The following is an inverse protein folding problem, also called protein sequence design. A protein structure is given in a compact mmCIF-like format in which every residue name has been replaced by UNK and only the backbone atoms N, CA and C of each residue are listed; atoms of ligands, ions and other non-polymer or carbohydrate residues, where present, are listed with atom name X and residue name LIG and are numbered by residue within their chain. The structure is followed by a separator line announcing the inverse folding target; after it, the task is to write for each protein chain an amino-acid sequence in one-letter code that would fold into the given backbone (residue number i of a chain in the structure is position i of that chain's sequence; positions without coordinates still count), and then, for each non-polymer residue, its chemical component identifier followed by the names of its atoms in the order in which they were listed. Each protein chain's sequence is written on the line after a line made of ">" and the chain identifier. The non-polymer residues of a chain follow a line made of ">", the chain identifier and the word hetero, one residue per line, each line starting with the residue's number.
data_IF_793926249565
#
_entry.id   IF_793926249565
#
_cell.length_a   1.000
_cell.length_b   1.000
_cell.length_c   1.000
_cell.angle_alpha   90.00
_cell.angle_beta   90.00
_cell.angle_gamma   90.00
#
_symmetry.space_group_name_H-M   'P 1'
#
loop_
_entity.id
_entity.type
_entity.pdbx_description
1 polymer ?
#
# COMPACT_ATOMS: atom_id res chain seq x y z
N UNK A 1 16.58 -4.36 2.21
CA UNK A 1 16.66 -3.64 0.98
C UNK A 1 15.32 -2.69 0.64
N UNK A 2 14.83 -2.15 -0.02
CA UNK A 2 13.41 -1.14 -0.84
C UNK A 2 13.00 -1.64 -2.06
N UNK A 3 12.39 -1.64 -2.37
CA UNK A 3 11.39 -2.14 -3.47
C UNK A 3 10.21 -1.81 -3.39
N UNK A 4 9.93 -1.08 -5.36
CA UNK A 4 8.97 -0.26 -5.65
C UNK A 4 7.84 -1.32 -6.43
N UNK A 5 7.05 -1.05 -6.12
CA UNK A 5 5.46 -1.52 -6.55
C UNK A 5 4.33 -0.70 -7.14
N UNK A 6 3.24 -1.49 -7.73
CA UNK A 6 1.81 -0.89 -7.91
C UNK A 6 0.93 -1.83 -7.23
N UNK A 7 0.05 -0.86 -6.23
CA UNK A 7 -1.17 -1.33 -5.68
C UNK A 7 -1.79 -2.38 -7.11
N UNK A 8 -2.07 -3.54 -6.39
CA UNK A 8 -3.15 -4.51 -7.58
C UNK A 8 -4.49 -4.09 -7.44
N UNK A 9 -4.72 -4.24 -6.11
CA UNK A 9 -6.53 -3.98 -5.56
C UNK A 9 -6.13 -4.30 -4.35
N UNK A 10 -6.79 -3.20 -3.35
CA UNK A 10 -7.39 -3.01 -2.05
C UNK A 10 -8.60 -2.86 -1.92
N UNK A 11 -9.13 -3.14 -0.75
CA UNK A 11 -10.46 -3.43 -0.11
C UNK A 11 -10.52 -2.43 1.21
N UNK A 12 -10.77 -1.66 1.03
CA UNK A 12 -10.41 -0.78 2.44
C UNK A 12 -11.79 -1.38 3.28
N UNK A 13 -12.86 -1.25 3.15
CA UNK A 13 -13.85 -2.34 4.04
C UNK A 13 -13.15 -3.36 4.84
N UNK A 14 -12.07 -3.84 4.22
CA UNK A 14 -11.53 -4.90 5.09
C UNK A 14 -9.87 -4.44 5.77
N UNK A 15 -9.33 -4.06 5.02
CA UNK A 15 -8.42 -3.38 5.60
C UNK A 15 -7.14 -4.04 4.27
N UNK A 16 -7.20 -4.50 3.62
CA UNK A 16 -5.87 -5.00 3.11
C UNK A 16 -5.93 -5.43 1.42
N UNK A 17 -4.83 -5.87 0.89
CA UNK A 17 -4.77 -5.30 -0.30
C UNK A 17 -3.37 -6.40 -1.26
N UNK A 18 -3.38 -6.04 -2.23
CA UNK A 18 -2.11 -6.73 -2.91
C UNK A 18 -1.24 -5.68 -3.62
N UNK A 19 0.41 -5.90 -3.66
CA UNK A 19 1.10 -4.65 -4.28
C UNK A 19 2.17 -6.04 -5.11
N UNK A 20 1.91 -5.19 -6.43
CA UNK A 20 2.44 -5.89 -7.68
C UNK A 20 3.97 -5.74 -7.54
N UNK A 21 5.06 -5.96 -7.16
CA UNK A 21 6.25 -5.83 -7.44
C UNK A 21 6.86 -5.84 -8.99
N UNK A 22 8.05 -4.69 -9.35
CA UNK A 22 8.51 -4.74 -10.42
C UNK A 22 7.58 -4.60 -11.56
N UNK A 23 6.36 -4.64 -11.39
CA UNK A 23 5.22 -5.08 -13.07
C UNK A 23 5.32 -6.60 -12.96
N UNK A 24 5.52 -7.79 -12.83
CA UNK A 24 5.62 -9.08 -12.78
C UNK A 24 4.35 -9.15 -12.24
N UNK A 25 3.87 -10.08 -13.41
CA UNK A 25 2.57 -10.65 -12.63
C UNK A 25 2.11 -11.74 -11.66
N UNK A 26 3.21 -12.19 -11.52
CA UNK A 26 3.17 -13.36 -10.53
C UNK A 26 4.18 -13.11 -9.34
N UNK A 27 4.92 -12.08 -9.13
CA UNK A 27 5.37 -11.37 -7.99
C UNK A 27 4.96 -10.07 -6.88
N UNK A 28 3.96 -10.69 -5.97
CA UNK A 28 2.79 -10.02 -5.46
C UNK A 28 3.32 -10.24 -3.71
N UNK A 29 2.70 -8.83 -3.16
CA UNK A 29 3.38 -8.80 -1.62
C UNK A 29 1.65 -8.33 -0.84
N UNK A 30 1.26 -9.23 0.01
CA UNK A 30 0.24 -8.81 0.48
C UNK A 30 -0.11 -7.59 1.60
N UNK A 31 -0.33 -6.73 1.79
CA UNK A 31 -0.28 -5.21 2.55
C UNK A 31 -1.85 -5.54 3.56
N UNK A 32 -1.67 -4.84 4.67
CA UNK A 32 -2.45 -4.46 5.50
C UNK A 32 -2.58 -2.99 5.69
N UNK A 33 -3.35 -2.56 6.65
CA UNK A 33 -4.02 -0.89 6.49
C UNK A 33 -2.74 -0.62 7.80
N UNK A 34 -2.37 -1.39 8.79
CA UNK A 34 -1.78 -0.83 9.86
C UNK A 34 -0.35 -0.81 9.09
N UNK A 35 0.31 -1.25 8.20
CA UNK A 35 1.22 -1.12 7.57
C UNK A 35 1.23 -0.27 6.47
N UNK A 36 0.67 0.94 6.23
CA UNK A 36 0.19 2.05 5.24
C UNK A 36 1.12 3.04 6.20
N UNK A 37 1.83 4.12 5.99
CA UNK A 37 2.80 5.14 7.01
C UNK A 37 1.76 6.18 6.36
N UNK A 38 1.63 7.23 7.58
CA UNK A 38 1.30 8.62 6.83
C UNK A 38 1.79 9.55 6.23
N UNK A 39 1.80 9.71 4.94
CA UNK A 39 2.43 10.91 3.97
C UNK A 39 2.33 12.32 5.15
N UNK A 40 3.21 12.34 5.61
CA UNK A 40 2.94 14.47 6.88
C UNK A 40 3.51 15.02 5.70
N UNK A 41 3.98 15.01 4.73
CA UNK A 41 4.01 16.27 3.19
C UNK A 41 2.92 16.66 2.87
N UNK A 42 2.51 15.19 1.92
CA UNK A 42 1.35 15.54 1.16
C UNK A 42 -0.11 15.77 2.42
N UNK A 43 -0.25 15.07 3.27
CA UNK A 43 -1.43 15.45 4.69
C UNK A 43 -0.76 15.75 5.69
N UNK A 44 -0.37 16.82 5.84
CA UNK A 44 0.17 17.57 7.28
C UNK A 44 -1.31 17.28 8.07
N UNK A 45 -2.45 17.21 8.28
CA UNK A 45 -3.36 16.64 9.16
C UNK A 45 -3.58 15.17 9.13
N UNK A 46 -2.72 14.54 10.02
CA UNK A 46 -2.30 12.99 9.98
C UNK A 46 -3.86 12.20 10.04
N UNK A 47 -4.43 12.18 9.69
CA UNK A 47 -6.13 12.17 9.59
C UNK A 47 -6.18 11.15 8.19
N UNK A 48 -6.33 10.18 8.22
CA UNK A 48 -6.26 9.10 7.09
C UNK A 48 -7.93 8.79 7.12
N UNK A 49 -8.75 9.59 6.49
CA UNK A 49 -9.82 9.04 5.88
C UNK A 49 -10.20 10.32 5.07
#
# INVERSE_FOLDING_TARGET
>A
MKQEGIVKWYKDEKGYGRIMLNGEKDNHVFVHFSSILPDKERFSTAFRF
#
